data_IF_578694922960
#
_entry.id   IF_578694922960
#
_cell.length_a   1.000
_cell.length_b   1.000
_cell.length_c   1.000
_cell.angle_alpha   90.00
_cell.angle_beta   90.00
_cell.angle_gamma   90.00
#
_symmetry.space_group_name_H-M   'P 1'
#
loop_
_entity.id
_entity.type
_entity.pdbx_description
1 polymer ?
#
# COMPACT_ATOMS: atom_id res chain seq x y z
N UNK A 1 8.48 0.16 -14.76
CA UNK A 1 9.03 -1.37 -14.24
C UNK A 1 7.94 -2.09 -13.34
N UNK A 2 7.40 -2.45 -12.41
CA UNK A 2 6.28 -2.88 -11.76
C UNK A 2 5.12 -3.09 -12.96
N UNK A 3 4.75 -2.19 -13.69
CA UNK A 3 3.32 -2.26 -13.96
C UNK A 3 3.86 -2.98 -15.32
N UNK A 4 4.68 -2.98 -16.38
CA UNK A 4 5.23 -3.54 -17.76
C UNK A 4 5.11 -5.19 -16.82
N UNK A 5 5.93 -6.16 -15.89
CA UNK A 5 5.71 -7.48 -15.39
C UNK A 5 4.98 -7.48 -15.03
N UNK A 6 3.94 -6.32 -14.48
CA UNK A 6 2.43 -7.30 -14.46
C UNK A 6 1.67 -7.60 -15.58
N UNK A 7 1.59 -6.31 -16.38
CA UNK A 7 1.40 -6.96 -17.83
C UNK A 7 1.52 -8.15 -18.54
N UNK A 8 2.81 -8.03 -18.50
CA UNK A 8 3.57 -9.79 -18.99
C UNK A 8 3.15 -10.60 -18.48
N UNK A 9 3.11 -10.61 -17.47
CA UNK A 9 2.75 -11.62 -16.40
C UNK A 9 1.32 -12.28 -16.48
N UNK A 10 0.51 -11.52 -16.89
CA UNK A 10 -0.95 -11.32 -17.20
C UNK A 10 -0.84 -12.31 -18.97
N UNK A 11 -0.57 -11.68 -19.34
CA UNK A 11 -0.33 -12.17 -21.03
C UNK A 11 0.23 -13.72 -21.21
N UNK A 12 1.34 -13.63 -20.33
CA UNK A 12 1.68 -15.24 -19.94
C UNK A 12 0.81 -16.31 -19.49
N UNK A 13 0.16 -16.08 -18.33
CA UNK A 13 -0.77 -16.79 -18.36
C UNK A 13 -2.15 -17.32 -19.10
N UNK A 14 -2.61 -16.23 -19.59
CA UNK A 14 -3.99 -16.48 -20.60
C UNK A 14 -3.35 -16.93 -21.62
N UNK A 15 -1.76 -16.94 -22.01
CA UNK A 15 -1.58 -17.35 -23.28
C UNK A 15 -1.30 -19.05 -22.94
N UNK A 16 -1.25 -19.46 -21.43
CA UNK A 16 -1.21 -20.95 -21.07
C UNK A 16 -2.04 -21.35 -20.70
N UNK A 17 -3.11 -20.74 -20.17
CA UNK A 17 -4.25 -21.30 -19.58
C UNK A 17 -5.11 -20.87 -20.37
N UNK A 18 -5.71 -20.04 -21.08
CA UNK A 18 -6.79 -19.33 -22.01
C UNK A 18 -7.94 -20.42 -22.23
N UNK A 19 -7.94 -21.57 -22.02
CA UNK A 19 -8.71 -22.51 -22.30
C UNK A 19 -9.65 -22.81 -21.20
N UNK A 20 -8.87 -22.18 -20.18
CA UNK A 20 -9.95 -22.32 -18.80
C UNK A 20 -11.01 -21.23 -19.22
N UNK A 21 -12.01 -22.08 -18.74
CA UNK A 21 -13.40 -20.92 -18.41
C UNK A 21 -13.02 -19.88 -17.86
N UNK A 22 -12.20 -19.84 -16.76
CA UNK A 22 -11.82 -18.81 -15.45
C UNK A 22 -10.63 -18.57 -15.51
N UNK A 23 -9.45 -18.50 -17.18
CA UNK A 23 -8.99 -18.15 -17.10
C UNK A 23 -8.18 -16.69 -16.85
N UNK A 24 -9.02 -15.79 -17.62
CA UNK A 24 -8.81 -14.31 -17.12
C UNK A 24 -9.21 -14.19 -15.86
N UNK A 25 -10.43 -14.59 -15.31
CA UNK A 25 -10.06 -14.14 -13.52
C UNK A 25 -9.00 -14.63 -12.67
N UNK A 26 -8.70 -15.93 -13.04
CA UNK A 26 -7.41 -16.49 -12.46
C UNK A 26 -5.81 -15.32 -12.45
N UNK A 27 -6.18 -15.07 -14.07
CA UNK A 27 -4.93 -14.12 -14.31
C UNK A 27 -5.05 -12.99 -13.62
N UNK A 28 -6.12 -12.37 -13.76
CA UNK A 28 -6.32 -10.77 -12.72
C UNK A 28 -5.86 -11.02 -11.57
N UNK A 29 -6.34 -12.12 -10.75
CA UNK A 29 -6.21 -12.11 -9.33
C UNK A 29 -4.50 -12.49 -8.96
N UNK A 30 -3.96 -13.23 -10.07
CA UNK A 30 -2.41 -13.39 -10.10
C UNK A 30 -1.73 -12.20 -10.40
N UNK A 31 -2.09 -11.60 -11.26
CA UNK A 31 -1.42 -10.20 -11.55
C UNK A 31 -2.01 -8.98 -10.62
N UNK A 32 -3.13 -9.41 -9.72
CA UNK A 32 -3.58 -8.08 -8.33
C UNK A 32 -2.46 -8.42 -6.83
N UNK A 33 -2.06 -9.84 -6.84
CA UNK A 33 -1.29 -9.77 -5.62
C UNK A 33 0.41 -9.88 -5.84
N UNK A 34 0.50 -9.05 -6.04
CA UNK A 34 2.18 -8.35 -6.19
C UNK A 34 2.54 -8.14 -4.58
N UNK A 35 2.50 -8.90 -3.63
CA UNK A 35 2.71 -8.90 -2.36
C UNK A 35 4.29 -8.14 -2.49
N UNK A 36 4.60 -7.21 -1.77
CA UNK A 36 6.01 -6.64 -1.57
C UNK A 36 6.11 -6.12 -0.58
N UNK A 37 7.47 -6.56 -0.45
CA UNK A 37 8.45 -5.62 1.07
C UNK A 37 8.17 -4.27 0.61
N UNK A 38 7.41 -3.70 1.62
CA UNK A 38 7.62 -2.13 1.86
C UNK A 38 8.45 -1.29 2.78
N UNK A 39 9.00 -0.16 2.71
CA UNK A 39 9.74 0.47 3.83
C UNK A 39 9.39 1.36 3.69
N UNK A 40 9.02 2.17 4.41
CA UNK A 40 8.94 3.52 3.97
C UNK A 40 8.91 4.52 5.68
N UNK A 41 8.73 6.09 5.62
CA UNK A 41 8.96 6.87 6.62
C UNK A 41 7.50 7.69 6.42
N UNK A 42 6.34 7.63 7.24
CA UNK A 42 5.35 8.30 7.25
C UNK A 42 6.18 9.41 7.84
N UNK A 43 5.83 10.46 6.94
CA UNK A 43 6.06 11.81 6.91
C UNK A 43 5.01 12.71 7.55
N UNK A 44 5.28 13.96 8.30
CA UNK A 44 4.61 14.71 9.22
C UNK A 44 2.99 14.49 8.80
N UNK A 45 2.34 13.25 9.88
CA UNK A 45 0.68 13.33 10.25
C UNK A 45 0.36 14.63 11.23
N UNK A 46 -0.27 15.72 10.28
CA UNK A 46 -1.48 16.41 11.67
C UNK A 46 -2.28 16.04 11.59
N UNK A 47 -2.83 15.96 12.78
CA UNK A 47 -4.42 15.61 13.56
C UNK A 47 -4.96 16.68 13.98
N UNK A 48 -5.85 17.46 13.39
CA UNK A 48 -6.94 17.92 14.10
C UNK A 48 -7.94 17.49 14.46
N UNK A 49 -8.44 17.92 16.37
CA UNK A 49 -9.38 17.05 17.24
C UNK A 49 -10.49 17.67 16.73
N UNK A 50 -11.57 16.64 16.22
CA UNK A 50 -12.83 16.91 15.19
C UNK A 50 -13.83 17.15 16.48
N UNK A 51 -14.05 15.52 17.13
CA UNK A 51 -14.89 15.30 17.86
C UNK A 51 -14.01 14.53 18.97
N UNK A 52 -14.48 13.86 20.02
CA UNK A 52 -13.90 13.27 21.04
C UNK A 52 -13.03 11.73 20.71
N UNK A 53 -13.85 11.09 19.52
CA UNK A 53 -13.36 9.94 19.05
C UNK A 53 -12.63 9.96 17.53
N UNK A 54 -12.54 11.11 17.27
CA UNK A 54 -12.43 11.60 15.29
C UNK A 54 -11.89 12.78 16.00
N UNK A 55 -10.19 12.00 15.44
CA UNK A 55 -9.32 13.12 14.41
C UNK A 55 -8.99 13.21 13.16
N UNK A 56 -9.27 14.08 12.22
CA UNK A 56 -9.10 14.44 11.11
C UNK A 56 -7.78 15.10 10.75
N UNK A 57 -6.99 14.25 9.67
CA UNK A 57 -5.76 14.92 9.16
C UNK A 57 -5.28 14.95 8.00
N UNK A 58 -4.06 15.33 7.93
CA UNK A 58 -3.54 14.75 6.38
C UNK A 58 -2.23 13.76 6.48
N UNK A 59 -1.64 12.72 5.90
CA UNK A 59 -0.99 12.13 5.99
C UNK A 59 0.11 12.48 4.82
N UNK A 60 1.38 12.10 4.68
CA UNK A 60 2.22 12.56 3.78
C UNK A 60 3.51 11.76 4.49
N UNK A 61 4.32 11.49 3.54
CA UNK A 61 5.64 10.90 3.89
C UNK A 61 6.49 10.08 2.31
N UNK A 62 7.35 9.14 2.21
CA UNK A 62 8.06 8.44 1.46
C UNK A 62 8.27 6.96 1.43
N UNK A 63 7.89 6.36 0.71
CA UNK A 63 7.29 5.07 0.86
C UNK A 63 8.11 4.08 -0.36
N UNK A 64 8.63 3.49 -0.09
CA UNK A 64 9.35 2.31 -1.36
C UNK A 64 9.08 0.66 -0.92
N UNK A 65 8.45 0.36 -2.22
CA UNK A 65 8.53 -0.68 -2.57
C UNK A 65 9.25 -1.69 -3.38
N UNK A 66 10.06 -2.60 -2.30
CA UNK A 66 11.29 -3.49 -3.32
C UNK A 66 10.25 -4.39 -3.86
N UNK A 67 11.04 -4.68 -5.23
CA UNK A 67 10.72 -5.34 -6.53
C UNK A 67 11.06 -6.75 -5.66
N UNK A 68 10.05 -8.30 -5.84
CA UNK A 68 10.42 -9.64 -5.90
C UNK A 68 10.21 -9.88 -7.75
N UNK A 69 11.17 -11.42 -7.93
CA UNK A 69 10.69 -12.20 -8.32
C UNK A 69 9.90 -13.28 -7.88
N UNK A 70 8.37 -12.99 -8.85
CA UNK A 70 7.59 -14.21 -8.89
C UNK A 70 7.67 -14.74 -10.02
N UNK A 71 7.12 -16.52 -9.94
CA UNK A 71 6.83 -17.59 -11.26
C UNK A 71 5.38 -17.25 -11.05
N UNK A 72 5.15 -16.76 -12.38
CA UNK A 72 3.84 -17.07 -12.85
C UNK A 72 3.36 -17.88 -14.18
N UNK A 73 2.68 -18.62 -13.54
CA UNK A 73 2.81 -19.48 -14.83
C UNK A 73 3.85 -20.76 -15.55
N UNK A 74 4.96 -20.42 -14.42
CA UNK A 74 6.00 -21.00 -14.84
C UNK A 74 7.56 -20.27 -15.15
N UNK A 75 6.86 -19.23 -15.34
CA UNK A 75 7.96 -17.89 -15.67
C UNK A 75 8.18 -16.99 -14.85
N UNK A 76 9.60 -16.71 -14.90
CA UNK A 76 10.47 -15.48 -13.57
C UNK A 76 9.95 -14.42 -14.04
N UNK A 77 9.00 -13.63 -13.39
CA UNK A 77 8.77 -12.24 -13.63
C UNK A 77 9.12 -11.48 -12.53
N UNK A 78 10.35 -10.44 -12.72
CA UNK A 78 10.94 -9.45 -11.26
C UNK A 78 10.65 -8.34 -12.07
N UNK A 79 10.02 -7.91 -10.87
CA UNK A 79 9.01 -6.34 -10.85
C UNK A 79 10.27 -5.36 -10.32
N UNK A 80 10.25 -4.33 -10.57
CA UNK A 80 11.39 -3.51 -10.18
C UNK A 80 10.84 -2.46 -8.93
N UNK A 81 11.48 -2.11 -7.80
CA UNK A 81 11.41 -1.13 -7.44
C UNK A 81 10.46 0.11 -7.64
N UNK A 82 9.34 0.23 -6.31
CA UNK A 82 8.69 1.60 -6.99
C UNK A 82 8.50 2.54 -5.50
N UNK A 83 8.70 3.61 -5.76
CA UNK A 83 8.65 4.68 -4.89
C UNK A 83 7.82 5.60 -5.10
N UNK A 84 7.07 6.22 -3.76
CA UNK A 84 5.86 7.08 -3.95
C UNK A 84 5.87 8.24 -2.61
N UNK A 85 5.57 9.21 -2.93
CA UNK A 85 4.93 10.17 -1.88
C UNK A 85 3.52 10.44 -1.74
N UNK A 86 2.81 9.70 -0.62
CA UNK A 86 1.49 9.95 -0.60
C UNK A 86 1.20 11.51 -0.34
N UNK A 87 -0.28 11.71 -0.38
CA UNK A 87 -0.75 13.02 -0.35
C UNK A 87 -2.18 12.65 -0.04
N UNK A 88 -2.60 12.27 1.25
CA UNK A 88 -3.70 11.90 1.89
C UNK A 88 -4.70 12.30 2.80
N UNK A 89 -5.75 12.40 2.67
CA UNK A 89 -6.86 12.92 3.95
C UNK A 89 -6.40 11.50 4.93
N UNK A 90 -6.70 11.91 6.54
CA UNK A 90 -6.09 10.89 7.37
C UNK A 90 -6.97 10.73 8.14
N UNK A 91 -8.26 9.66 8.73
CA UNK A 91 -9.39 9.67 9.68
C UNK A 91 -8.45 8.68 10.89
N UNK A 92 -8.28 9.33 12.76
CA UNK A 92 -7.72 8.32 13.25
C UNK A 92 -8.98 8.05 14.60
N UNK A 93 -9.37 7.16 14.62
CA UNK A 93 -10.20 6.70 15.59
C UNK A 93 -9.43 5.87 16.82
N UNK A 94 -9.97 6.30 17.94
CA UNK A 94 -9.38 5.51 19.21
C UNK A 94 -10.37 4.49 19.77
N UNK A 95 -10.51 2.77 20.11
CA UNK A 95 -11.06 2.19 20.40
C UNK A 95 -10.87 2.06 22.14
N UNK A 96 -9.89 1.98 22.52
CA UNK A 96 -9.72 2.21 24.02
C UNK A 96 -8.22 3.66 24.35
N UNK A 97 -8.07 3.97 25.36
CA UNK A 97 -6.92 4.68 25.67
C UNK A 97 -6.05 4.56 25.02
N UNK A 98 -5.66 3.53 24.79
CA UNK A 98 -4.07 2.69 24.23
C UNK A 98 -4.22 2.21 23.03
N UNK A 99 -5.64 1.98 21.99
CA UNK A 99 -5.58 1.38 21.19
C UNK A 99 -6.22 2.52 19.83
N UNK A 100 -5.49 2.83 18.72
CA UNK A 100 -6.08 3.77 17.56
C UNK A 100 -6.05 2.62 16.36
N UNK A 101 -7.39 2.96 15.81
CA UNK A 101 -6.73 2.98 14.49
C UNK A 101 -6.88 4.17 13.56
N UNK A 102 -6.60 4.06 12.32
CA UNK A 102 -6.32 5.24 11.54
C UNK A 102 -6.82 4.54 9.56
N UNK A 103 -7.30 5.16 8.93
CA UNK A 103 -7.99 5.13 7.74
C UNK A 103 -7.27 6.31 6.66
N UNK A 104 -6.49 5.81 5.24
CA UNK A 104 -5.87 7.04 5.03
C UNK A 104 -6.49 6.52 3.46
N UNK A 105 -6.59 7.89 2.58
CA UNK A 105 -6.96 8.23 1.72
C UNK A 105 -6.68 9.05 0.77
N UNK A 106 -6.08 9.07 -0.28
CA UNK A 106 -5.49 9.73 -1.26
C UNK A 106 -4.91 9.62 -2.55
N UNK A 107 -3.76 10.38 -2.76
CA UNK A 107 -3.11 9.96 -4.03
C UNK A 107 -1.75 9.65 -3.99
N UNK A 108 -0.86 8.94 -4.42
CA UNK A 108 0.12 8.63 -4.74
C UNK A 108 0.93 9.15 -5.84
N UNK A 109 2.14 10.11 -5.50
CA UNK A 109 2.80 10.84 -6.39
C UNK A 109 3.58 9.55 -7.01
N UNK A 110 3.96 8.67 -8.14
CA UNK A 110 5.36 8.09 -8.44
C UNK A 110 6.12 8.57 -8.80
N UNK A 111 7.46 7.77 -8.20
CA UNK A 111 8.74 8.59 -8.52
C UNK A 111 9.88 7.88 -9.12
N UNK A 112 10.51 8.38 -9.79
CA UNK A 112 11.70 8.04 -10.53
C UNK A 112 10.91 6.49 -12.13
N UNK A 113 9.77 7.50 -12.97
CA UNK A 113 9.51 6.88 -13.84
C UNK A 113 7.88 5.82 -13.66
N UNK A 114 7.78 5.87 -12.54
CA UNK A 114 6.90 5.15 -11.59
C UNK A 114 5.32 6.12 -11.63
N UNK A 115 4.52 5.47 -12.12
CA UNK A 115 3.22 6.33 -12.80
C UNK A 115 2.39 6.48 -10.67
N UNK A 116 1.41 7.23 -10.83
CA UNK A 116 0.85 7.47 -9.58
C UNK A 116 -0.24 6.63 -9.31
N UNK A 117 -1.34 6.91 -8.39
CA UNK A 117 -2.39 6.14 -8.80
C UNK A 117 -3.11 6.37 -6.73
N UNK A 118 -4.61 6.35 -6.90
CA UNK A 118 -5.15 6.01 -5.67
C UNK A 118 -4.59 5.41 -4.37
N UNK A 119 -4.38 6.63 -3.47
CA UNK A 119 -3.81 5.73 -2.38
C UNK A 119 -4.48 5.52 -1.53
N UNK A 120 -4.57 3.94 -0.30
CA UNK A 120 -5.30 3.57 0.47
C UNK A 120 -4.61 2.76 1.19
N UNK A 121 -4.45 3.55 3.07
CA UNK A 121 -4.12 2.84 4.17
C UNK A 121 -5.26 2.24 5.24
N UNK A 122 -4.73 1.72 5.82
CA UNK A 122 -5.39 1.12 7.07
C UNK A 122 -4.70 1.01 8.27
N UNK A 123 -4.83 1.54 9.23
CA UNK A 123 -3.53 0.46 10.78
C UNK A 123 -4.24 1.09 11.87
N UNK A 124 -3.97 0.09 12.44
CA UNK A 124 -4.62 -0.66 13.75
C UNK A 124 -2.85 -0.64 14.62
N UNK A 125 -2.99 -0.27 15.84
CA UNK A 125 -1.78 0.10 16.50
C UNK A 125 -2.36 0.52 18.16
N UNK A 126 -1.02 0.09 18.73
CA UNK A 126 -0.80 1.07 20.63
C UNK A 126 -0.58 2.42 20.30
N UNK A 127 -1.05 3.14 21.06
CA UNK A 127 -0.59 4.41 21.88
C UNK A 127 0.05 4.68 22.92
N UNK A 128 1.41 4.64 22.93
CA UNK A 128 2.50 4.92 24.02
C UNK A 128 2.64 6.68 24.16
N UNK A 129 3.09 7.24 25.13
CA UNK A 129 3.12 8.55 25.45
C UNK A 129 3.73 9.05 23.83
N UNK A 130 4.97 8.32 23.93
CA UNK A 130 6.54 9.17 22.90
C UNK A 130 5.63 8.10 21.40
N UNK A 131 5.53 7.04 21.48
CA UNK A 131 5.21 6.40 20.29
C UNK A 131 4.13 5.49 20.11
N UNK A 132 3.41 5.75 18.61
CA UNK A 132 2.76 4.85 18.09
C UNK A 132 3.52 3.37 17.53
N UNK A 133 2.69 2.24 17.61
CA UNK A 133 3.40 0.56 17.04
C UNK A 133 2.02 0.63 16.28
N UNK A 134 2.07 0.31 15.28
CA UNK A 134 1.24 0.30 14.24
C UNK A 134 1.06 -0.99 13.95
N UNK A 135 0.81 -2.98 13.15
CA UNK A 135 0.01 -2.86 12.04
C UNK A 135 -0.18 -1.88 10.73
N UNK A 136 -0.06 -2.15 9.72
CA UNK A 136 -0.88 -1.45 8.64
C UNK A 136 -1.30 -2.50 7.19
N UNK A 137 -2.07 -2.19 6.45
CA UNK A 137 -2.17 -2.70 5.36
C UNK A 137 -2.48 -1.39 4.15
N UNK A 138 -1.40 -1.23 2.83
CA UNK A 138 -1.58 -0.01 2.18
C UNK A 138 -1.40 -0.88 0.97
N UNK A 139 -1.95 0.16 0.46
CA UNK A 139 -2.10 0.00 -1.45
C UNK A 139 -2.21 1.34 -2.18
N UNK A 140 -1.42 1.08 -3.28
CA UNK A 140 -1.73 2.11 -4.37
C UNK A 140 -2.46 1.44 -5.76
N UNK A 141 -3.14 2.15 -6.11
CA UNK A 141 -4.57 1.40 -7.53
C UNK A 141 -4.41 2.63 -8.80
N UNK A 142 -3.73 2.16 -9.77
CA UNK A 142 -4.04 2.82 -10.93
C UNK A 142 -4.65 1.76 -11.67
N UNK A 143 -4.21 1.28 -12.95
CA UNK A 143 -4.44 0.35 -14.12
C UNK A 143 -3.94 -1.30 -13.01
N UNK A 144 -3.16 -1.35 -12.17
CA UNK A 144 -2.88 -2.14 -11.16
C UNK A 144 -2.92 -1.68 -9.97
N UNK A 145 -3.00 -2.70 -9.02
CA UNK A 145 -3.31 -2.68 -7.59
C UNK A 145 -1.56 -3.20 -7.11
N UNK A 146 -0.90 -2.30 -6.42
CA UNK A 146 0.31 -3.24 -5.56
C UNK A 146 -0.52 -2.59 -4.03
N UNK A 147 -0.02 -3.95 -3.00
CA UNK A 147 -0.38 -3.47 -1.65
C UNK A 147 0.95 -4.10 -0.95
N UNK A 148 0.78 -3.67 0.33
CA UNK A 148 1.33 -4.42 1.68
C UNK A 148 0.66 -4.33 2.81
N UNK A 149 1.21 -5.35 3.34
CA UNK A 149 1.08 -5.72 4.80
C UNK A 149 2.28 -5.23 5.78
N UNK A 150 2.64 -4.85 6.60
CA UNK A 150 3.64 -4.67 7.16
C UNK A 150 3.57 -4.19 8.78
N UNK A 151 4.18 -3.60 9.78
CA UNK A 151 4.45 -2.86 10.91
C UNK A 151 4.89 -1.86 11.10
N UNK A 152 4.62 -0.40 11.75
CA UNK A 152 5.48 0.48 11.89
C UNK A 152 5.38 1.27 13.05
N UNK A 153 6.26 2.40 13.36
CA UNK A 153 6.69 2.72 14.37
C UNK A 153 6.56 4.12 14.40
N UNK A 154 5.59 5.23 14.74
CA UNK A 154 5.93 6.84 14.69
C UNK A 154 6.28 7.29 15.82
N UNK A 155 6.99 8.61 15.98
CA UNK A 155 7.48 9.34 17.30
C UNK A 155 5.94 10.64 16.67
N UNK A 156 5.61 10.88 17.96
CA UNK A 156 5.07 11.62 18.52
C UNK A 156 5.78 12.97 18.81
N UNK A 157 5.80 14.00 17.83
CA UNK A 157 6.32 15.20 18.36
C UNK A 157 5.47 16.10 18.89
N UNK A 158 5.22 16.64 20.35
CA UNK A 158 5.23 17.59 21.15
C UNK A 158 5.38 19.07 21.04
#
# INVERSE_FOLDING_TARGET
GTLRASEAAQQAYLARFGNDENAERKANIAAEDVSSFNLGIDGAVYFYKVKDFLDLGIATGYSRFFGKTQTVAGMDFTYDDFGYIPVAASGRGKFDHNIFYTADIGYGIGLNNADGGLYYQGKVGWNKDNFDLFAFYRGISDNFTVSAIGVGVAYKLH
#
